data_IF_599412704018
#
_entry.id   IF_599412704018
#
_cell.length_a   1.000
_cell.length_b   1.000
_cell.length_c   1.000
_cell.angle_alpha   90.00
_cell.angle_beta   90.00
_cell.angle_gamma   90.00
#
_symmetry.space_group_name_H-M   'P 1'
#
loop_
_entity.id
_entity.type
_entity.pdbx_description
1 polymer ?
#
# COMPACT_ATOMS: atom_id res chain seq x y z
N UNK A 1 -22.47 -9.74 -21.48
CA UNK A 1 -21.16 -9.54 -21.98
C UNK A 1 -20.80 -8.72 -20.11
N UNK A 2 -22.08 -8.59 -19.23
CA UNK A 2 -22.13 -8.13 -17.57
C UNK A 2 -21.39 -9.23 -17.21
N UNK A 3 -21.18 -11.17 -17.45
CA UNK A 3 -20.49 -11.46 -16.25
C UNK A 3 -19.02 -11.31 -16.41
N UNK A 4 -18.61 -11.29 -17.57
CA UNK A 4 -17.49 -11.13 -18.23
C UNK A 4 -16.42 -9.31 -17.75
N UNK A 5 -17.42 -8.67 -17.33
CA UNK A 5 -16.52 -7.53 -17.04
C UNK A 5 -16.82 -7.82 -15.36
N UNK A 6 -17.93 -8.64 -14.47
CA UNK A 6 -17.26 -8.94 -13.59
C UNK A 6 -16.11 -10.06 -13.21
N UNK A 7 -15.92 -10.81 -14.20
CA UNK A 7 -14.40 -11.71 -13.69
C UNK A 7 -13.38 -11.11 -13.62
N UNK A 8 -13.25 -10.12 -14.88
CA UNK A 8 -12.49 -8.76 -15.36
C UNK A 8 -11.97 -8.12 -13.77
N UNK A 9 -13.47 -7.67 -13.25
CA UNK A 9 -13.24 -7.16 -12.10
C UNK A 9 -12.34 -8.05 -10.54
N UNK A 10 -13.11 -9.16 -10.67
CA UNK A 10 -12.53 -9.71 -9.88
C UNK A 10 -10.99 -10.52 -10.15
N UNK A 11 -10.46 -10.55 -11.05
CA UNK A 11 -9.18 -10.56 -11.35
C UNK A 11 -8.04 -9.44 -11.28
N UNK A 12 -9.06 -8.32 -11.31
CA UNK A 12 -7.93 -6.73 -10.62
C UNK A 12 -8.42 -7.12 -9.36
N UNK A 13 -9.45 -7.51 -9.05
CA UNK A 13 -9.65 -7.28 -7.08
C UNK A 13 -9.09 -8.97 -6.49
N UNK A 14 -8.08 -9.44 -7.46
CA UNK A 14 -7.66 -11.24 -7.12
C UNK A 14 -6.88 -10.57 -5.71
N UNK A 15 -7.71 -10.39 -4.34
CA UNK A 15 -6.54 -10.41 -3.23
C UNK A 15 -5.48 -11.55 -3.86
N UNK A 16 -4.37 -11.03 -3.50
CA UNK A 16 -3.02 -11.58 -4.28
C UNK A 16 -3.31 -13.27 -2.87
N UNK A 17 -3.15 -14.37 -3.87
CA UNK A 17 -3.27 -15.46 -3.40
C UNK A 17 -1.80 -15.92 -2.48
N UNK A 18 -1.46 -15.23 -1.32
CA UNK A 18 -0.70 -15.51 -0.30
C UNK A 18 -0.96 -16.53 0.74
N UNK A 19 0.02 -17.59 1.00
CA UNK A 19 -0.08 -18.28 2.19
C UNK A 19 -0.46 -17.42 3.25
N UNK A 20 -1.23 -18.25 4.00
CA UNK A 20 -1.89 -17.43 5.78
C UNK A 20 -1.38 -16.77 6.35
N UNK A 21 0.50 -17.90 6.55
CA UNK A 21 1.53 -17.11 7.44
C UNK A 21 2.07 -15.90 6.90
N UNK A 22 2.47 -15.78 5.41
CA UNK A 22 2.97 -14.90 4.35
C UNK A 22 2.12 -13.57 4.75
N UNK A 23 0.81 -13.89 4.71
CA UNK A 23 -0.02 -12.28 5.57
C UNK A 23 0.06 -12.31 6.98
N UNK A 24 -0.09 -12.71 7.76
CA UNK A 24 0.16 -12.88 8.91
C UNK A 24 1.35 -11.83 9.26
N UNK A 25 2.10 -12.35 8.88
CA UNK A 25 3.58 -11.45 9.30
C UNK A 25 3.97 -10.43 8.35
N UNK A 26 3.44 -10.19 7.15
CA UNK A 26 3.55 -9.04 6.45
C UNK A 26 3.10 -7.77 7.30
N UNK A 27 1.27 -8.43 7.89
CA UNK A 27 0.44 -7.67 8.49
C UNK A 27 1.46 -7.06 9.85
N UNK A 28 1.89 -8.27 10.39
CA UNK A 28 2.71 -7.59 11.40
C UNK A 28 3.69 -6.72 11.54
N UNK A 29 4.85 -6.79 10.09
CA UNK A 29 5.49 -6.05 10.43
C UNK A 29 4.98 -4.57 9.50
N UNK A 30 4.23 -4.37 8.95
CA UNK A 30 3.86 -3.54 8.80
C UNK A 30 3.12 -2.40 9.51
N UNK A 31 2.43 -3.25 10.68
CA UNK A 31 2.58 -2.83 12.45
C UNK A 31 3.31 -1.85 12.73
N UNK A 32 4.18 -2.63 12.92
CA UNK A 32 6.00 -2.39 13.72
C UNK A 32 6.20 -1.22 12.87
N UNK A 33 5.82 -1.07 11.60
CA UNK A 33 6.63 0.19 10.67
C UNK A 33 5.43 1.37 11.02
N UNK A 34 4.59 1.47 11.28
CA UNK A 34 3.55 2.55 11.75
C UNK A 34 3.91 2.58 12.90
N UNK A 35 3.53 1.41 13.73
CA UNK A 35 4.01 2.26 15.22
C UNK A 35 5.42 2.92 15.52
N UNK A 36 6.53 2.37 14.87
CA UNK A 36 7.48 3.36 14.98
C UNK A 36 7.51 5.16 14.16
N UNK A 37 6.62 5.11 13.16
CA UNK A 37 5.95 6.41 12.77
C UNK A 37 5.28 6.99 14.00
N UNK A 38 4.03 6.59 14.12
CA UNK A 38 3.20 6.95 15.74
C UNK A 38 4.29 7.71 16.72
N UNK A 39 5.54 6.55 16.87
CA UNK A 39 5.78 6.99 18.14
C UNK A 39 7.11 8.64 17.94
N UNK A 40 7.26 8.63 16.38
CA UNK A 40 8.11 9.45 16.04
C UNK A 40 7.24 10.86 15.79
N UNK A 41 6.37 10.75 15.51
CA UNK A 41 4.74 12.18 15.41
C UNK A 41 4.55 12.62 16.32
N UNK A 42 4.85 11.54 17.80
CA UNK A 42 4.95 12.23 19.30
C UNK A 42 6.12 12.47 20.00
N UNK A 43 7.01 12.32 19.20
CA UNK A 43 8.06 12.73 19.81
C UNK A 43 8.39 12.11 21.15
N UNK A 44 8.17 10.82 21.02
CA UNK A 44 7.95 9.96 22.55
C UNK A 44 9.72 9.68 22.89
N UNK A 45 10.22 9.61 21.89
CA UNK A 45 11.74 9.25 22.28
C UNK A 45 12.69 10.63 23.03
N UNK A 46 11.91 11.64 22.27
CA UNK A 46 12.57 13.17 23.49
C UNK A 46 12.19 13.07 24.76
N UNK A 47 10.83 12.24 25.04
CA UNK A 47 9.94 12.78 26.25
C UNK A 47 10.62 11.97 27.11
N UNK A 48 11.22 10.83 26.47
CA UNK A 48 12.17 9.86 27.27
C UNK A 48 13.55 10.37 27.80
N UNK A 49 13.71 10.92 27.51
CA UNK A 49 15.28 11.60 27.32
C UNK A 49 16.50 11.01 26.23
N UNK A 50 15.91 10.07 25.34
CA UNK A 50 16.84 9.64 24.11
C UNK A 50 16.73 10.67 23.12
N UNK A 51 18.31 10.83 22.61
CA UNK A 51 18.60 11.63 21.37
C UNK A 51 18.77 10.69 20.20
N UNK A 52 17.46 10.02 19.37
CA UNK A 52 17.75 9.27 18.78
C UNK A 52 17.42 10.46 17.05
N UNK A 53 18.05 9.75 16.07
CA UNK A 53 18.02 10.70 14.73
C UNK A 53 17.25 10.23 13.95
N UNK A 54 16.48 10.83 13.29
CA UNK A 54 15.63 10.90 12.57
C UNK A 54 15.17 9.49 11.69
N UNK A 55 17.27 10.06 11.02
CA UNK A 55 17.22 8.79 9.70
C UNK A 55 17.60 7.16 10.61
N UNK A 56 17.70 7.19 11.97
CA UNK A 56 17.53 6.22 12.52
C UNK A 56 16.16 5.40 12.49
N UNK A 57 14.99 5.99 12.39
CA UNK A 57 13.39 5.85 11.69
C UNK A 57 13.67 5.05 10.83
N UNK A 58 13.81 5.99 9.41
CA UNK A 58 14.03 5.82 8.18
C UNK A 58 14.10 4.64 7.55
N UNK A 59 15.83 4.48 8.19
CA UNK A 59 17.01 3.08 8.20
C UNK A 59 16.21 1.62 8.33
N UNK A 60 15.42 2.10 9.53
CA UNK A 60 14.64 0.89 10.47
C UNK A 60 13.56 0.79 9.29
N UNK A 61 12.48 1.58 8.97
CA UNK A 61 11.47 1.55 8.17
C UNK A 61 11.79 0.76 6.71
N UNK A 62 12.96 1.26 6.20
CA UNK A 62 13.10 0.40 4.77
C UNK A 62 13.85 -0.56 4.71
N UNK A 63 14.21 -1.19 6.10
CA UNK A 63 14.44 -2.66 6.54
C UNK A 63 13.32 -3.57 6.65
N UNK A 64 12.73 -3.23 7.38
CA UNK A 64 10.84 -3.69 7.63
C UNK A 64 10.60 -3.97 6.27
N UNK A 65 10.56 -2.65 4.97
CA UNK A 65 9.80 -2.59 4.12
C UNK A 65 10.72 -3.94 2.93
N UNK A 66 11.84 -3.31 2.84
CA UNK A 66 12.58 -4.23 2.54
C UNK A 66 12.10 -5.90 2.54
N UNK A 67 12.00 -6.27 3.28
CA UNK A 67 11.70 -7.20 4.44
C UNK A 67 10.57 -7.88 4.10
N UNK A 68 9.67 -7.12 3.85
CA UNK A 68 8.54 -6.98 3.37
C UNK A 68 8.30 -7.05 1.31
N UNK A 69 8.96 -6.41 1.30
CA UNK A 69 8.86 -6.66 -0.39
C UNK A 69 9.23 -7.96 -0.58
N UNK A 70 10.40 -8.78 -0.49
CA UNK A 70 11.53 -9.89 -0.46
C UNK A 70 10.36 -10.83 -0.46
N UNK A 71 9.45 -10.87 0.99
CA UNK A 71 8.71 -12.14 1.56
C UNK A 71 7.48 -11.66 0.53
N UNK A 72 7.00 -10.99 0.01
CA UNK A 72 5.73 -10.30 -0.70
C UNK A 72 5.77 -10.58 -2.21
N UNK A 73 6.68 -10.07 -2.77
CA UNK A 73 6.97 -9.80 -4.58
C UNK A 73 8.00 -11.27 -5.31
N UNK A 74 7.33 -11.86 -5.72
CA UNK A 74 8.11 -12.69 -6.43
C UNK A 74 9.04 -12.54 -7.08
N UNK A 75 10.16 -13.33 -7.84
CA UNK A 75 10.90 -12.81 -8.57
C UNK A 75 10.75 -12.60 -9.69
N UNK A 76 9.34 -13.23 -10.75
CA UNK A 76 8.57 -13.42 -11.72
C UNK A 76 7.62 -12.64 -11.80
N UNK A 77 6.95 -11.41 -10.92
CA UNK A 77 6.20 -10.84 -10.87
C UNK A 77 4.53 -11.39 -11.03
N UNK A 78 4.36 -12.23 -10.93
CA UNK A 78 3.59 -13.04 -10.50
C UNK A 78 2.36 -12.37 -9.64
N UNK A 79 1.24 -13.49 -10.10
CA UNK A 79 0.45 -12.46 -8.50
C UNK A 79 0.09 -13.60 -7.54
N UNK A 80 0.22 -15.30 -7.56
CA UNK A 80 0.43 -16.00 -6.25
C UNK A 80 1.57 -16.78 -5.91
N UNK A 81 1.53 -16.56 -4.73
CA UNK A 81 2.73 -17.12 -3.88
C UNK A 81 2.40 -17.97 -2.34
N UNK A 82 2.29 -19.36 -3.10
CA UNK A 82 2.05 -20.35 -1.96
C UNK A 82 3.38 -21.14 -1.29
N UNK A 83 4.16 -21.07 -1.71
CA UNK A 83 5.45 -21.53 -1.45
C UNK A 83 6.86 -20.18 -1.63
N UNK A 84 7.61 -19.96 -0.30
CA UNK A 84 8.75 -19.06 -0.02
C UNK A 84 9.97 -19.36 -0.50
N UNK A 85 10.88 -19.37 -1.61
CA UNK A 85 12.17 -19.82 -1.59
C UNK A 85 12.98 -18.86 -0.56
N UNK A 86 13.93 -19.88 -0.87
CA UNK A 86 15.17 -19.96 0.19
C UNK A 86 15.59 -18.28 -0.24
N UNK A 87 16.09 -17.60 -1.20
CA UNK A 87 16.92 -16.88 -1.95
C UNK A 87 16.09 -15.48 -1.28
N UNK A 88 14.71 -15.76 -1.54
CA UNK A 88 13.90 -14.02 -1.20
C UNK A 88 14.03 -14.42 0.25
N UNK A 89 13.94 -15.53 1.25
CA UNK A 89 14.12 -15.18 2.49
C UNK A 89 15.67 -14.82 3.07
N UNK A 90 16.76 -15.13 2.34
CA UNK A 90 17.98 -14.65 2.68
C UNK A 90 17.96 -12.62 1.74
N UNK A 91 17.67 -12.30 1.10
CA UNK A 91 17.47 -11.32 0.34
C UNK A 91 16.63 -10.62 1.45
N UNK A 92 15.57 -11.07 1.94
CA UNK A 92 14.75 -10.18 3.69
C UNK A 92 15.59 -10.11 4.67
N UNK A 93 16.56 -11.39 5.17
CA UNK A 93 17.05 -11.03 6.13
C UNK A 93 18.59 -9.81 6.01
N UNK A 94 19.03 -10.16 4.86
CA UNK A 94 20.14 -9.53 4.50
C UNK A 94 19.68 -7.82 4.32
N UNK A 95 18.38 -7.52 3.89
CA UNK A 95 18.08 -6.01 3.67
C UNK A 95 17.70 -5.62 5.29
N UNK A 96 17.16 -6.47 6.14
CA UNK A 96 16.76 -6.17 7.18
C UNK A 96 17.77 -6.01 8.27
N UNK A 97 18.72 -6.41 8.38
CA UNK A 97 20.25 -6.87 8.93
C UNK A 97 20.79 -5.98 8.63
N UNK A 98 21.29 -5.69 7.49
CA UNK A 98 21.69 -4.77 6.88
C UNK A 98 21.31 -3.21 7.74
N UNK A 99 20.10 -2.77 7.41
CA UNK A 99 19.04 -1.96 7.77
C UNK A 99 18.87 -1.52 9.25
N UNK A 100 19.30 -2.40 10.20
CA UNK A 100 19.06 -2.58 11.45
C UNK A 100 21.01 -2.34 11.78
N UNK A 101 21.55 -3.40 11.29
CA UNK A 101 23.04 -2.94 11.71
C UNK A 101 22.92 -1.55 11.50
N UNK A 102 22.64 -0.85 10.64
CA UNK A 102 23.13 0.63 9.79
C UNK A 102 22.31 1.75 11.04
N UNK A 103 21.18 1.48 11.72
CA UNK A 103 20.53 1.87 12.48
C UNK A 103 21.52 2.24 14.06
N UNK A 104 21.81 0.72 13.98
CA UNK A 104 22.75 0.87 15.22
C UNK A 104 24.02 1.70 15.13
N UNK A 105 24.85 1.23 14.47
CA UNK A 105 25.69 2.23 14.11
C UNK A 105 26.00 3.71 13.58
N UNK A 106 24.37 4.16 13.55
CA UNK A 106 24.35 5.43 12.92
C UNK A 106 24.88 6.42 13.92
N UNK A 107 24.75 6.14 15.06
CA UNK A 107 25.31 7.48 16.50
C UNK A 107 26.84 7.79 15.87
N UNK A 108 27.66 6.79 15.79
CA UNK A 108 28.90 6.60 15.10
C UNK A 108 29.56 7.27 13.63
N UNK A 109 28.18 6.65 12.97
CA UNK A 109 28.12 7.45 11.87
C UNK A 109 28.46 9.25 11.80
N UNK A 110 27.26 9.88 12.03
CA UNK A 110 27.17 10.83 12.23
C UNK A 110 28.66 11.59 13.35
N UNK A 111 28.68 11.42 14.24
CA UNK A 111 30.07 11.17 14.71
C UNK A 111 31.50 11.37 14.42
N UNK A 112 31.54 10.64 13.38
CA UNK A 112 32.71 10.03 12.92
C UNK A 112 32.78 10.09 11.26
N UNK A 113 32.02 10.35 10.41
CA UNK A 113 31.67 10.30 8.98
C UNK A 113 32.89 10.28 8.14
N UNK A 114 34.24 10.62 8.44
CA UNK A 114 35.53 9.99 7.85
C UNK A 114 36.16 8.51 8.16
N UNK A 115 36.32 8.32 9.92
CA UNK A 115 36.73 6.98 10.38
C UNK A 115 35.53 5.51 9.78
N UNK A 116 34.23 6.23 9.93
CA UNK A 116 32.97 4.73 9.25
C UNK A 116 32.90 4.37 7.91
N UNK A 117 33.81 5.49 7.19
CA UNK A 117 33.92 5.24 5.74
C UNK A 117 33.56 3.82 5.05
N UNK A 118 34.64 2.70 5.39
CA UNK A 118 34.74 1.73 5.45
C UNK A 118 33.56 0.67 5.41
N UNK A 119 32.68 1.13 6.60
CA UNK A 119 31.68 -0.01 7.19
C UNK A 119 30.25 0.45 6.44
N UNK A 120 30.31 2.21 5.97
CA UNK A 120 29.10 2.56 5.18
C UNK A 120 29.75 1.95 3.54
N UNK A 121 30.68 1.92 3.29
CA UNK A 121 30.90 0.94 2.17
C UNK A 121 30.22 -0.02 1.81
N UNK A 122 30.70 -1.23 2.57
CA UNK A 122 29.71 -2.38 2.99
C UNK A 122 28.73 -2.47 3.34
N UNK A 123 28.22 -1.75 3.67
CA UNK A 123 26.47 -1.49 3.95
C UNK A 123 25.95 -0.78 2.64
N UNK A 124 26.38 0.29 2.04
CA UNK A 124 25.90 0.49 1.07
C UNK A 124 26.01 -0.63 -0.44
N UNK A 125 27.62 -1.35 -0.59
CA UNK A 125 27.49 -2.27 -1.70
C UNK A 125 26.22 -3.26 -1.22
N UNK A 126 25.66 -3.19 -0.15
CA UNK A 126 24.93 -4.55 -0.26
C UNK A 126 23.08 -3.80 -0.27
N UNK A 127 23.25 -2.24 -0.21
CA UNK A 127 21.48 -1.82 0.20
C UNK A 127 21.65 -1.40 -1.39
N UNK A 128 22.28 -1.00 -2.08
CA UNK A 128 22.43 -0.18 -3.34
C UNK A 128 21.48 -1.19 -4.21
N UNK A 129 21.98 -2.91 -4.32
CA UNK A 129 21.50 -3.89 -4.78
C UNK A 129 20.36 -4.50 -4.49
N UNK A 130 20.24 -4.65 -3.32
CA UNK A 130 18.98 -5.23 -3.00
C UNK A 130 17.60 -3.54 -2.92
N UNK A 131 17.89 -2.47 -2.73
CA UNK A 131 17.04 -1.32 -3.59
C UNK A 131 16.86 -1.59 -4.72
N UNK A 132 17.57 -1.81 -5.74
CA UNK A 132 17.45 -1.73 -7.04
C UNK A 132 16.57 -3.30 -7.52
N UNK A 133 16.81 -4.27 -7.15
CA UNK A 133 16.28 -5.49 -6.78
C UNK A 133 14.77 -5.18 -6.01
N UNK A 134 14.07 -4.41 -5.29
CA UNK A 134 13.36 -4.46 -4.75
C UNK A 134 12.30 -3.45 -5.53
N UNK A 135 12.99 -2.44 -6.04
CA UNK A 135 12.84 -1.36 -7.20
C UNK A 135 12.01 -2.11 -8.24
N UNK A 136 12.44 -3.41 -8.83
CA UNK A 136 12.49 -3.94 -10.39
C UNK A 136 11.04 -4.51 -9.88
N UNK A 137 11.01 -5.44 -8.67
CA UNK A 137 10.05 -6.27 -8.23
C UNK A 137 8.85 -5.25 -7.97
N UNK A 138 8.90 -4.38 -7.24
CA UNK A 138 7.19 -3.48 -7.38
C UNK A 138 6.73 -2.40 -8.33
N UNK A 139 7.85 -2.03 -8.88
CA UNK A 139 7.71 -0.77 -10.41
C UNK A 139 7.89 -1.39 -11.62
N UNK A 140 8.28 -1.98 -11.11
CA UNK A 140 8.64 -2.44 -12.77
C UNK A 140 10.09 -2.09 -13.60
N UNK A 141 9.91 -2.55 -14.64
CA UNK A 141 11.86 -2.28 -15.14
C UNK A 141 11.65 -0.49 -15.54
N UNK A 142 10.57 0.25 -15.94
CA UNK A 142 10.27 1.41 -16.02
C UNK A 142 11.18 2.48 -14.89
N UNK A 143 10.85 2.36 -13.52
CA UNK A 143 11.56 3.49 -12.97
C UNK A 143 12.84 2.75 -12.31
N UNK A 144 13.10 1.48 -12.86
CA UNK A 144 14.74 0.71 -12.26
C UNK A 144 15.53 0.90 -13.18
N UNK A 145 15.23 1.02 -14.54
CA UNK A 145 16.49 2.23 -15.32
C UNK A 145 16.18 3.06 -15.21
N UNK A 146 15.50 3.83 -15.10
CA UNK A 146 16.25 5.21 -14.47
C UNK A 146 16.55 5.61 -13.40
N UNK A 147 16.65 4.83 -12.52
CA UNK A 147 17.45 4.43 -11.44
C UNK A 147 18.92 3.69 -11.62
N UNK A 148 19.12 3.30 -12.33
CA UNK A 148 20.24 2.78 -13.26
C UNK A 148 20.94 3.68 -13.71
N UNK A 149 20.61 4.49 -14.80
CA UNK A 149 21.00 5.42 -15.63
C UNK A 149 21.47 6.51 -14.50
N UNK A 150 21.18 7.04 -13.31
CA UNK A 150 21.52 7.98 -12.35
C UNK A 150 22.20 7.33 -11.72
N UNK A 151 22.26 5.61 -10.92
CA UNK A 151 23.70 5.37 -10.66
C UNK A 151 24.91 5.54 -11.13
N UNK A 152 24.78 4.97 -12.36
CA UNK A 152 25.84 5.26 -13.58
C UNK A 152 26.68 6.05 -13.68
N UNK A 153 25.01 7.39 -13.83
CA UNK A 153 25.62 8.54 -14.16
C UNK A 153 26.43 9.00 -13.21
N UNK A 154 26.06 8.91 -11.59
CA UNK A 154 26.86 9.14 -10.74
C UNK A 154 28.40 8.85 -10.87
N UNK A 155 28.87 7.41 -11.18
CA UNK A 155 30.10 6.97 -11.59
C UNK A 155 30.89 7.93 -12.99
N UNK A 156 30.38 8.16 -13.99
CA UNK A 156 30.77 8.67 -15.35
C UNK A 156 30.69 10.59 -15.67
N UNK A 157 29.76 10.60 -14.27
CA UNK A 157 29.66 12.20 -14.65
C UNK A 157 30.82 13.12 -14.44
N UNK A 158 32.18 12.61 -14.28
CA UNK A 158 33.20 13.65 -13.70
C UNK A 158 33.51 13.50 -15.44
N UNK A 159 33.27 12.61 -15.91
CA UNK A 159 33.76 13.10 -17.74
C UNK A 159 32.83 13.61 -18.58
N UNK A 160 31.95 14.06 -18.18
CA UNK A 160 30.64 14.80 -18.98
C UNK A 160 31.08 16.26 -19.06
N UNK A 161 31.38 17.05 -20.07
CA UNK A 161 31.65 18.13 -20.38
C UNK A 161 30.28 18.87 -20.44
N UNK A 162 30.61 20.47 -19.76
CA UNK A 162 29.86 21.42 -20.01
C UNK A 162 29.12 21.31 -18.40
N UNK A 163 28.18 22.11 -17.88
CA UNK A 163 27.42 22.13 -16.86
C UNK A 163 26.84 21.03 -16.06
N UNK A 164 26.78 19.98 -16.82
CA UNK A 164 26.53 18.70 -16.21
C UNK A 164 27.33 17.76 -15.92
N UNK A 165 28.89 18.25 -15.73
CA UNK A 165 30.07 17.73 -15.05
C UNK A 165 29.96 17.72 -13.68
N UNK A 166 29.62 16.24 -13.15
CA UNK A 166 29.85 15.83 -11.55
C UNK A 166 31.68 15.96 -11.48
N UNK A 167 31.27 16.07 -10.09
CA UNK A 167 32.60 15.83 -9.44
C UNK A 167 33.25 14.71 -9.15
N UNK A 168 34.73 14.42 -9.44
CA UNK A 168 35.44 13.33 -9.68
C UNK A 168 35.57 12.85 -8.19
N UNK A 169 34.74 11.73 -7.96
CA UNK A 169 34.98 11.35 -6.91
C UNK A 169 35.15 9.59 -6.80
N UNK A 170 36.16 9.02 -5.57
CA UNK A 170 36.67 7.42 -5.38
C UNK A 170 35.26 6.41 -5.61
N UNK A 171 35.53 5.44 -5.83
CA UNK A 171 34.25 4.81 -5.88
C UNK A 171 33.78 4.26 -4.68
N UNK A 172 34.95 3.86 -3.93
CA UNK A 172 34.27 3.66 -2.72
C UNK A 172 33.51 4.53 -1.17
N UNK A 173 34.52 6.07 -1.67
CA UNK A 173 33.29 7.05 -1.17
C UNK A 173 31.88 7.31 -2.09
N UNK A 174 31.91 7.03 -3.04
CA UNK A 174 30.63 7.52 -4.09
C UNK A 174 29.38 6.37 -3.10
N UNK A 175 30.13 4.87 -3.43
CA UNK A 175 28.93 3.66 -2.56
C UNK A 175 28.67 4.75 -1.63
N UNK A 176 29.69 4.54 -0.68
CA UNK A 176 29.06 4.92 1.09
C UNK A 176 28.03 6.10 0.90
N UNK A 177 28.04 7.46 -0.03
CA UNK A 177 27.65 8.33 0.32
C UNK A 177 26.32 8.44 -0.29
N UNK A 178 26.43 7.71 -1.43
CA UNK A 178 25.04 7.27 -2.22
C UNK A 178 23.79 6.07 -1.10
N UNK A 179 24.95 5.18 -0.81
CA UNK A 179 23.84 4.00 0.30
C UNK A 179 23.62 4.46 1.33
N UNK A 180 24.87 5.45 2.30
CA UNK A 180 23.84 5.80 3.61
C UNK A 180 24.29 6.96 4.01
N UNK A 181 24.35 7.75 3.37
CA UNK A 181 24.34 9.91 3.43
C UNK A 181 22.57 10.39 4.02
N UNK A 182 22.70 10.87 4.70
CA UNK A 182 21.03 11.64 4.47
C UNK A 182 21.05 12.93 3.72
N UNK A 183 21.83 12.72 2.05
CA UNK A 183 21.71 13.36 1.25
C UNK A 183 21.12 12.77 -0.02
N UNK A 184 21.53 11.29 0.08
CA UNK A 184 21.01 10.27 -1.28
C UNK A 184 19.82 9.61 -0.48
N UNK A 185 20.15 7.80 -0.13
CA UNK A 185 19.47 7.45 -0.03
C UNK A 185 18.46 7.38 1.50
N UNK A 186 18.99 8.00 2.03
CA UNK A 186 18.35 8.43 3.35
C UNK A 186 18.09 10.37 3.36
N UNK A 187 17.62 11.09 2.27
CA UNK A 187 17.67 11.97 1.84
C UNK A 187 16.30 12.41 2.38
N UNK A 188 16.02 14.13 2.00
CA UNK A 188 14.82 14.54 2.38
C UNK A 188 13.36 13.89 1.55
N UNK A 189 13.48 13.20 0.25
CA UNK A 189 12.51 12.95 -0.41
C UNK A 189 12.01 11.36 0.93
N UNK A 190 13.04 10.49 1.41
CA UNK A 190 12.81 9.27 2.21
C UNK A 190 11.98 10.08 3.93
N UNK A 191 12.47 11.33 4.29
CA UNK A 191 12.20 11.08 5.13
C UNK A 191 10.85 11.91 4.99
N UNK A 192 10.66 12.52 4.02
CA UNK A 192 8.65 12.90 3.77
C UNK A 192 7.98 11.58 3.53
N UNK A 193 8.23 10.75 3.16
CA UNK A 193 7.43 9.40 2.66
C UNK A 193 7.54 8.91 4.12
N UNK A 194 8.26 8.80 4.88
CA UNK A 194 8.56 7.80 6.44
C UNK A 194 7.44 8.40 7.23
N UNK A 195 8.15 9.95 7.79
CA UNK A 195 7.78 10.35 8.92
C UNK A 195 6.43 11.17 8.70
N UNK A 196 6.05 11.35 7.17
CA UNK A 196 5.21 12.39 7.19
C UNK A 196 3.28 11.71 6.28
N UNK A 197 4.25 10.85 5.19
CA UNK A 197 3.06 10.33 3.96
C UNK A 197 2.47 9.08 4.83
N UNK A 198 3.20 8.40 5.63
CA UNK A 198 2.82 6.58 6.23
C UNK A 198 1.38 7.71 7.78
N UNK A 199 2.14 8.62 8.28
CA UNK A 199 1.14 9.08 9.02
C UNK A 199 -0.11 9.51 8.42
N UNK A 200 -0.02 10.08 7.26
CA UNK A 200 -1.36 10.60 6.79
C UNK A 200 -2.19 9.28 5.84
N UNK A 201 -1.56 8.25 5.72
CA UNK A 201 -2.21 6.91 5.43
C UNK A 201 -2.58 6.41 6.46
N UNK A 202 -2.27 6.09 7.89
CA UNK A 202 -2.57 6.25 9.47
C UNK A 202 -3.55 6.64 9.50
N UNK A 203 -3.87 8.10 9.42
CA UNK A 203 -5.18 8.87 10.12
C UNK A 203 -6.14 8.61 8.85
N UNK A 204 -5.60 8.75 7.65
CA UNK A 204 -7.21 7.92 6.38
C UNK A 204 -7.35 6.84 6.46
N UNK A 205 -7.37 5.41 6.89
CA UNK A 205 -7.54 4.51 7.86
C UNK A 205 -7.98 4.92 8.73
N UNK A 206 -7.76 5.19 10.05
CA UNK A 206 -8.43 5.96 11.39
C UNK A 206 -9.62 6.49 10.88
N UNK A 207 -10.17 7.11 10.09
CA UNK A 207 -11.14 8.27 9.97
C UNK A 207 -12.35 6.95 8.94
N UNK A 208 -11.51 6.25 7.83
CA UNK A 208 -12.67 5.33 7.35
C UNK A 208 -13.11 4.05 8.66
N UNK A 209 -12.34 3.73 9.52
CA UNK A 209 -12.44 2.80 10.61
C UNK A 209 -13.54 3.61 11.64
N UNK A 210 -13.50 4.83 12.24
CA UNK A 210 -14.03 5.24 13.45
C UNK A 210 -15.71 5.86 12.10
N UNK A 211 -15.85 5.49 10.66
CA UNK A 211 -17.32 6.20 10.27
C UNK A 211 -17.16 7.29 9.89
N UNK A 212 -15.94 8.28 10.56
CA UNK A 212 -16.12 9.56 10.17
C UNK A 212 -16.10 9.80 8.59
N UNK A 213 -15.70 9.01 7.78
CA UNK A 213 -16.03 9.44 6.54
C UNK A 213 -17.55 9.00 6.14
N UNK A 214 -18.17 8.59 6.80
CA UNK A 214 -19.55 8.89 5.91
C UNK A 214 -20.51 9.69 6.85
N UNK A 215 -20.00 10.23 8.05
CA UNK A 215 -20.27 11.96 8.35
C UNK A 215 -20.01 12.60 7.96
N UNK A 216 -18.36 12.95 7.15
CA UNK A 216 -18.28 13.97 5.87
C UNK A 216 -18.79 13.61 5.00
N UNK A 217 -19.37 12.39 4.50
CA UNK A 217 -20.41 12.48 3.03
C UNK A 217 -21.98 12.90 3.27
N UNK A 218 -22.20 12.32 4.70
CA UNK A 218 -23.76 12.93 4.99
C UNK A 218 -24.15 14.47 5.00
N UNK A 219 -22.83 15.21 5.70
CA UNK A 219 -22.39 16.56 6.08
C UNK A 219 -22.60 17.63 5.00
N UNK A 220 -21.72 16.15 3.30
CA UNK A 220 -21.72 17.54 2.41
C UNK A 220 -23.05 17.25 1.81
N UNK A 221 -24.32 15.98 1.64
CA UNK A 221 -25.25 15.75 1.47
C UNK A 221 -25.98 16.80 1.89
N UNK A 222 -26.09 17.00 3.24
CA UNK A 222 -27.07 18.30 3.62
C UNK A 222 -26.60 19.42 2.93
N UNK A 223 -25.34 19.56 2.88
CA UNK A 223 -25.19 20.85 2.25
C UNK A 223 -25.33 20.70 0.72
N UNK A 224 -25.71 20.66 -0.26
CA UNK A 224 -25.26 20.05 -1.33
C UNK A 224 -26.53 19.26 -2.21
N UNK A 225 -27.15 18.85 -1.46
CA UNK A 225 -28.57 17.82 -1.42
C UNK A 225 -29.55 17.80 -2.50
N UNK A 226 -29.74 19.54 -2.32
CA UNK A 226 -30.62 19.98 -3.48
C UNK A 226 -30.44 20.56 -4.77
N UNK A 227 -29.18 20.24 -4.98
CA UNK A 227 -28.46 20.81 -6.58
C UNK A 227 -28.62 19.68 -7.07
N UNK A 228 -28.97 20.23 -8.28
CA UNK A 228 -29.05 19.66 -9.75
C UNK A 228 -27.51 18.95 -9.84
N UNK A 229 -27.40 17.66 -10.12
CA UNK A 229 -26.35 16.89 -9.71
C UNK A 229 -25.40 16.46 -8.83
N UNK A 230 -26.69 16.11 -7.79
CA UNK A 230 -26.86 16.03 -6.46
C UNK A 230 -25.30 15.65 -5.77
N UNK A 231 -25.77 13.96 -6.24
CA UNK A 231 -24.69 12.94 -6.12
C UNK A 231 -22.92 12.82 -6.15
N UNK A 232 -23.02 13.47 -7.56
CA UNK A 232 -21.44 14.29 -8.11
C UNK A 232 -20.78 15.17 -7.47
N UNK A 233 -21.78 16.32 -6.77
CA UNK A 233 -21.27 17.03 -6.04
C UNK A 233 -21.18 17.39 -4.75
N UNK A 234 -21.79 16.14 -4.12
CA UNK A 234 -21.19 15.30 -2.36
C UNK A 234 -20.25 14.70 -2.71
N UNK A 235 -20.13 14.01 -3.74
CA UNK A 235 -18.85 12.99 -3.76
C UNK A 235 -17.66 14.34 -3.61
N UNK A 236 -17.37 14.86 -4.83
CA UNK A 236 -16.35 15.78 -4.78
C UNK A 236 -16.29 16.97 -3.41
N UNK A 237 -17.70 17.48 -3.06
CA UNK A 237 -17.17 18.34 -1.35
C UNK A 237 -16.85 17.01 -0.77
N UNK A 238 -17.10 15.90 -0.36
CA UNK A 238 -17.16 14.87 0.80
C UNK A 238 -15.62 14.56 0.59
N UNK A 239 -15.06 14.10 -0.55
CA UNK A 239 -13.46 14.13 -0.84
C UNK A 239 -12.24 15.16 -0.82
N UNK A 240 -13.06 16.53 -1.11
CA UNK A 240 -12.57 17.62 -0.31
C UNK A 240 -12.47 18.19 1.10
N UNK A 241 -13.47 17.62 1.75
CA UNK A 241 -13.43 17.82 3.47
C UNK A 241 -12.44 16.63 3.67
N UNK A 242 -12.16 15.03 3.35
CA UNK A 242 -11.60 14.13 3.51
C UNK A 242 -10.46 14.53 3.40
N UNK A 243 -9.81 15.05 2.15
CA UNK A 243 -8.41 15.33 1.66
C UNK A 243 -8.06 16.18 2.43
N UNK A 244 -8.67 17.56 3.01
CA UNK A 244 -7.89 18.84 3.67
C UNK A 244 -7.97 18.24 4.94
N UNK A 245 -8.33 17.29 5.23
CA UNK A 245 -7.90 16.54 7.04
C UNK A 245 -7.02 15.57 6.68
N UNK A 246 -7.20 14.45 6.13
CA UNK A 246 -6.41 13.48 5.68
C UNK A 246 -4.93 13.94 5.37
N UNK A 247 -4.67 15.13 4.55
CA UNK A 247 -3.32 15.54 4.03
C UNK A 247 -2.89 14.77 2.64
N UNK A 248 -3.42 13.72 2.33
CA UNK A 248 -2.55 12.89 1.61
C UNK A 248 -3.38 12.15 0.49
N UNK A 249 -3.34 12.84 -0.78
CA UNK A 249 -4.21 12.24 -2.13
C UNK A 249 -4.48 10.49 -2.40
N UNK A 250 -3.04 9.81 -1.62
CA UNK A 250 -3.37 8.43 -1.77
C UNK A 250 -4.18 7.54 -0.85
N UNK A 251 -4.45 8.53 0.69
CA UNK A 251 -5.66 8.39 1.31
C UNK A 251 -6.90 8.15 1.21
N UNK A 252 -7.16 9.85 0.42
CA UNK A 252 -8.39 10.42 0.21
C UNK A 252 -8.66 9.29 -1.19
N UNK A 253 -7.86 8.88 -2.33
CA UNK A 253 -8.33 7.61 -3.55
C UNK A 253 -8.92 6.34 -2.14
N UNK A 254 -7.95 6.38 -1.60
CA UNK A 254 -8.28 4.44 -0.90
C UNK A 254 -9.56 4.85 -0.20
N UNK A 255 -9.95 5.88 0.41
CA UNK A 255 -11.41 6.30 0.97
C UNK A 255 -12.53 6.48 0.05
N UNK A 256 -12.71 7.48 -0.96
CA UNK A 256 -13.59 7.59 -2.19
C UNK A 256 -14.12 6.51 -2.89
N UNK A 257 -12.26 5.77 -2.86
CA UNK A 257 -12.55 4.19 -4.19
C UNK A 257 -13.65 3.45 -3.45
N UNK A 258 -13.40 3.23 -1.90
CA UNK A 258 -14.63 2.56 -1.09
C UNK A 258 -16.19 2.96 -1.51
N UNK A 259 -16.19 4.35 -1.32
CA UNK A 259 -17.89 4.55 -1.30
C UNK A 259 -18.42 4.47 -2.52
N UNK A 260 -17.40 4.98 -3.57
CA UNK A 260 -17.37 4.87 -4.89
C UNK A 260 -18.58 3.37 -5.53
N UNK A 261 -18.02 2.81 -4.57
CA UNK A 261 -18.28 1.29 -4.84
C UNK A 261 -19.45 0.90 -4.18
N UNK A 262 -19.83 1.11 -3.07
CA UNK A 262 -21.05 0.85 -2.53
C UNK A 262 -22.44 1.46 -3.09
N UNK A 263 -22.60 3.17 -3.73
CA UNK A 263 -23.39 3.70 -4.01
C UNK A 263 -23.92 2.92 -5.57
N UNK A 264 -23.96 1.87 -6.01
CA UNK A 264 -24.12 1.62 -6.85
C UNK A 264 -25.33 0.50 -6.50
N UNK A 265 -25.74 0.30 -5.68
CA UNK A 265 -27.31 -0.10 -5.69
C UNK A 265 -28.11 1.11 -5.87
N UNK A 266 -29.07 0.30 -7.21
CA UNK A 266 -29.60 1.56 -7.37
C UNK A 266 -31.15 2.00 -6.42
N UNK A 267 -30.43 3.04 -6.22
CA UNK A 267 -32.11 4.02 -5.26
C UNK A 267 -32.91 3.84 -6.60
N UNK A 268 -34.06 3.02 -6.50
CA UNK A 268 -34.94 2.91 -7.27
C UNK A 268 -36.37 3.71 -6.55
N UNK A 269 -36.49 4.72 -7.07
CA UNK A 269 -37.82 5.63 -6.59
C UNK A 269 -38.49 5.05 -6.76
N UNK A 270 -39.02 4.61 -4.89
CA UNK A 270 -40.40 4.41 -4.77
C UNK A 270 -41.27 5.55 -4.74
N UNK A 271 -41.81 5.62 -6.25
CA UNK A 271 -43.27 7.24 -6.66
C UNK A 271 -44.63 6.11 -5.60
N UNK A 272 -44.20 6.71 -4.21
CA UNK A 272 -45.88 6.14 -3.69
C UNK A 272 -46.89 6.78 -4.62
N UNK A 273 -47.64 5.50 -5.08
CA UNK A 273 -49.00 5.91 -5.97
C UNK A 273 -50.06 5.80 -4.90
N UNK A 274 -50.78 7.39 -4.51
CA UNK A 274 -51.98 7.01 -3.71
C UNK A 274 -53.10 6.26 -4.44
N UNK A 275 -53.29 5.07 -3.98
CA UNK A 275 -54.89 4.29 -3.83
C UNK A 275 -55.32 4.59 -2.48
N UNK A 276 -56.34 4.72 -2.45
CA UNK A 276 -57.48 5.24 -1.54
C UNK A 276 -58.00 3.95 -1.40
N UNK A 277 -58.26 4.00 0.25
CA UNK A 277 -59.76 2.99 1.17
C UNK A 277 -59.54 1.33 0.67
N UNK A 278 -59.35 0.39 1.54
CA UNK A 278 -60.67 0.07 2.44
C UNK A 278 -60.20 -0.61 3.18
N UNK A 279 -60.77 -0.85 4.41
CA UNK A 279 -60.70 -1.87 5.96
C UNK A 279 -60.20 -3.05 5.60
N UNK A 280 -59.73 -3.27 6.97
CA UNK A 280 -59.72 -5.00 7.50
C UNK A 280 -57.90 -4.96 8.33
N UNK A 281 -58.25 -4.54 9.23
CA UNK A 281 -57.95 -5.41 10.30
C UNK A 281 -57.58 -6.91 10.06
N UNK A 282 -56.46 -7.41 10.88
CA UNK A 282 -56.04 -8.29 11.01
C UNK A 282 -54.31 -8.73 11.39
N UNK A 283 -54.69 -8.45 13.12
CA UNK A 283 -53.62 -9.26 13.90
C UNK A 283 -52.41 -9.76 13.56
N UNK A 284 -51.09 -10.15 14.59
CA UNK A 284 -49.84 -10.59 14.93
C UNK A 284 -49.82 -12.29 14.59
N UNK A 285 -49.28 -12.62 14.11
CA UNK A 285 -48.58 -13.75 13.73
C UNK A 285 -47.51 -14.27 13.83
N UNK A 286 -46.32 -14.52 14.80
CA UNK A 286 -45.26 -15.53 15.05
C UNK A 286 -45.01 -17.02 15.14
N UNK A 287 -44.52 -17.62 14.43
CA UNK A 287 -44.29 -19.11 14.77
C UNK A 287 -42.88 -19.21 13.12
N UNK A 288 -42.23 -19.47 13.54
CA UNK A 288 -41.15 -20.49 14.45
C UNK A 288 -40.96 -22.20 13.65
N UNK A 289 -39.83 -22.53 13.57
CA UNK A 289 -39.62 -23.92 13.11
C UNK A 289 -39.08 -24.51 11.63
N UNK A 290 -38.67 -25.03 10.87
CA UNK A 290 -37.44 -25.90 12.01
C UNK A 290 -36.82 -26.99 10.34
N UNK A 291 -35.47 -27.04 10.29
CA UNK A 291 -34.90 -28.29 10.31
C UNK A 291 -35.23 -29.23 9.06
N UNK A 292 -34.49 -29.82 8.35
CA UNK A 292 -34.02 -31.30 7.80
C UNK A 292 -34.36 -31.53 5.85
N UNK A 293 -33.39 -31.72 5.35
CA UNK A 293 -32.76 -33.07 5.23
C UNK A 293 -34.05 -33.60 3.51
N UNK A 294 -33.48 -33.29 2.69
CA UNK A 294 -33.69 -34.33 1.67
C UNK A 294 -32.81 -34.79 0.67
N UNK A 295 -31.87 -35.49 0.24
CA UNK A 295 -30.86 -35.62 -0.57
C UNK A 295 -31.39 -36.68 -1.77
N UNK A 296 -30.59 -36.13 -3.18
CA UNK A 296 -30.18 -37.18 -4.25
C UNK A 296 -30.99 -38.07 -4.89
N UNK A 297 -30.63 -37.81 -6.33
CA UNK A 297 -31.40 -39.33 -7.13
C UNK A 297 -32.18 -38.57 -8.13
N UNK A 298 -32.07 -38.06 -10.04
CA UNK A 298 -31.45 -39.53 -10.67
C UNK A 298 -30.72 -38.65 -11.63
N UNK A 299 -29.46 -39.74 -12.35
CA UNK A 299 -28.71 -39.22 -13.26
C UNK A 299 -29.34 -39.87 -14.61
N UNK A 300 -29.23 -39.59 -15.73
CA UNK A 300 -28.99 -39.72 -16.97
C UNK A 300 -29.75 -40.35 -17.94
N UNK A 301 -29.83 -40.05 -18.63
CA UNK A 301 -29.15 -41.06 -20.27
C UNK A 301 -29.05 -40.29 -21.65
N UNK A 302 -28.48 -40.51 -21.82
CA UNK A 302 -27.44 -40.34 -22.97
C UNK A 302 -27.87 -40.96 -25.12
N UNK A 303 -27.50 -40.14 -25.49
CA UNK A 303 -27.39 -40.76 -27.08
C UNK A 303 -28.86 -41.09 -28.17
N UNK A 304 -28.37 -41.11 -29.65
CA UNK A 304 -27.61 -40.24 -30.39
C UNK A 304 -28.45 -40.03 -31.88
N UNK A 305 -28.28 -39.27 -32.90
CA UNK A 305 -27.98 -39.30 -34.22
C UNK A 305 -28.67 -38.72 -34.94
N UNK A 306 -28.18 -37.40 -35.77
CA UNK A 306 -28.86 -36.52 -37.07
C UNK A 306 -29.73 -37.74 -38.06
N UNK A 307 -29.62 -37.06 -39.10
CA UNK A 307 -29.54 -35.61 -40.17
C UNK A 307 -30.51 -35.13 -40.80
N UNK A 308 -29.70 -33.59 -41.24
CA UNK A 308 -30.24 -33.17 -42.73
C UNK A 308 -31.49 -32.75 -43.11
N UNK A 309 -31.35 -32.11 -43.15
CA UNK A 309 -32.00 -30.98 -45.41
C UNK A 309 -33.70 -31.00 -45.34
N UNK A 310 -34.41 -30.02 -45.36
CA UNK A 310 -35.08 -29.50 -45.90
C UNK A 310 -35.44 -27.78 -46.04
#
# INVERSE_FOLDING_TARGET
>A
MQKDSNERGKKLLAERTEAPHIKKLTLALGAITTLIVLTWAVELWLRLGFEWFDEQAMVVCLGITLGIIFIRFPFNGGTERMTLPWYDVLLSLLGMGSCFYLAYIYGDIESNPFATRPTMFNIGIILIPLVWEALRRTTGWSLTLVFSVFIIYSFIGHLVPGMMRGLEQEPVRLIAELGVTNVAMFGLPMKIIVLTVVLFIWMGQLLLHTGASEWFTDLAAAIMGRSRGGSAKIAVVASGLFGSISGSAVSNVASTGVNRRTDHAPHHGRRRVPDGGTAGTGIHGNYSGGAGTERALLSGRLRPGGPRSG
#
